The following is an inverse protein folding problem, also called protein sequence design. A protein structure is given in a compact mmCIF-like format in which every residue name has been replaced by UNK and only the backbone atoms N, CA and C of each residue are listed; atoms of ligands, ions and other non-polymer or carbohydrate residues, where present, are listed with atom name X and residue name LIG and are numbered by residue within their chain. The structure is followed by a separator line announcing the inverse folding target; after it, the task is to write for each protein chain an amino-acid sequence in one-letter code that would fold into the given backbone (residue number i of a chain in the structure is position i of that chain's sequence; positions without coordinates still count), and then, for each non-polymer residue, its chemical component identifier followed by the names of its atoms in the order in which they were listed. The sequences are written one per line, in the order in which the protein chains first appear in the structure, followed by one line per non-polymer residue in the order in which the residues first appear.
data_IF_173569412599
#
_entry.id   IF_173569412599
#
_cell.length_a   1.000
_cell.length_b   1.000
_cell.length_c   1.000
_cell.angle_alpha   90.00
_cell.angle_beta   90.00
_cell.angle_gamma   90.00
#
_symmetry.space_group_name_H-M   'P 1'
#
loop_
_entity.id
_entity.type
_entity.pdbx_description
1 polymer ?
#
# COMPACT_ATOMS: atom_id res chain seq x y z
N UNK A 1 12.69 -22.23 -6.60
CA UNK A 1 12.04 -21.63 -5.75
C UNK A 1 13.66 -22.01 -4.57
N UNK A 2 13.33 -20.89 -3.75
CA UNK A 2 14.59 -20.92 -2.58
C UNK A 2 14.01 -21.63 -1.26
N UNK A 3 12.73 -21.44 -0.89
CA UNK A 3 12.31 -21.67 0.52
C UNK A 3 12.60 -23.61 0.06
N UNK A 4 12.37 -24.05 1.91
CA UNK A 4 12.46 -25.54 2.14
C UNK A 4 11.09 -26.10 1.49
N UNK A 5 9.72 -25.12 1.50
CA UNK A 5 8.57 -25.71 1.49
C UNK A 5 8.39 -26.24 -0.25
N UNK A 6 9.26 -25.48 -1.48
CA UNK A 6 9.47 -25.40 -2.55
C UNK A 6 8.70 -24.36 -3.40
N UNK A 7 7.74 -23.53 -2.91
CA UNK A 7 6.72 -22.59 -3.35
C UNK A 7 7.42 -21.26 -3.15
N UNK A 8 7.55 -20.42 -4.38
CA UNK A 8 7.06 -19.14 -3.98
C UNK A 8 6.01 -18.70 -3.33
N UNK A 9 6.07 -17.28 -2.95
CA UNK A 9 5.30 -16.65 -1.89
C UNK A 9 4.02 -16.62 -3.01
N UNK A 10 3.64 -16.61 -4.39
CA UNK A 10 2.09 -16.17 -4.89
C UNK A 10 1.63 -17.40 -4.99
N UNK A 11 2.25 -18.54 -4.61
CA UNK A 11 1.71 -20.06 -4.63
C UNK A 11 1.25 -20.34 -3.46
N UNK A 12 1.16 -19.00 -2.33
CA UNK A 12 0.65 -19.82 -1.20
C UNK A 12 -0.50 -18.36 -1.20
N UNK A 13 -0.50 -17.43 -1.34
CA UNK A 13 -1.53 -16.04 -1.37
C UNK A 13 -3.05 -16.72 -1.82
N UNK A 14 -3.98 -16.79 -0.65
CA UNK A 14 -5.05 -16.29 -1.66
C UNK A 14 -5.31 -15.51 -2.91
N UNK A 15 -5.08 -14.35 -2.46
CA UNK A 15 -5.09 -13.18 -3.72
C UNK A 15 -3.15 -12.67 -3.90
N UNK A 16 -3.49 -12.89 -5.04
CA UNK A 16 -1.83 -12.25 -5.90
C UNK A 16 -2.11 -10.77 -6.43
N UNK A 17 -1.95 -9.56 -6.11
CA UNK A 17 -2.15 -8.53 -6.98
C UNK A 17 -0.19 -8.24 -7.83
N UNK A 18 -0.93 -8.60 -8.81
CA UNK A 18 0.75 -8.18 -9.72
C UNK A 18 1.25 -6.89 -10.51
N UNK A 19 2.22 -6.50 -10.06
CA UNK A 19 2.61 -5.26 -10.57
C UNK A 19 2.95 -4.97 -11.94
N UNK A 20 2.98 -6.50 -12.55
CA UNK A 20 3.67 -6.51 -13.97
C UNK A 20 4.63 -5.68 -14.58
N UNK A 21 5.49 -5.29 -13.18
CA UNK A 21 6.97 -4.98 -13.66
C UNK A 21 7.80 -6.04 -14.35
N UNK A 22 8.72 -5.65 -15.63
CA UNK A 22 9.46 -6.27 -15.32
C UNK A 22 10.54 -7.25 -14.95
N UNK A 23 10.70 -8.69 -15.56
CA UNK A 23 11.32 -9.56 -13.96
C UNK A 23 12.58 -9.43 -14.04
N UNK A 24 13.21 -8.28 -14.40
CA UNK A 24 14.59 -7.45 -14.06
C UNK A 24 14.29 -6.47 -13.32
N UNK A 25 13.10 -6.10 -13.14
CA UNK A 25 13.15 -4.69 -12.43
C UNK A 25 13.78 -3.24 -12.50
N UNK A 26 14.16 -2.93 -14.41
CA UNK A 26 14.77 -2.18 -14.66
C UNK A 26 13.88 -1.92 -16.44
N UNK A 27 13.83 -1.10 -16.64
CA UNK A 27 12.68 -0.58 -17.60
C UNK A 27 13.33 0.29 -18.89
N UNK A 28 14.32 0.73 -18.52
CA UNK A 28 15.41 2.26 -19.77
C UNK A 28 16.22 1.48 -20.09
N UNK A 29 16.30 1.63 -21.33
CA UNK A 29 18.20 1.21 -21.79
C UNK A 29 19.20 2.00 -21.48
N UNK A 30 19.97 1.77 -20.89
CA UNK A 30 20.85 2.86 -21.02
C UNK A 30 22.14 2.86 -22.19
N UNK A 31 22.87 3.89 -23.02
CA UNK A 31 23.70 3.96 -23.93
C UNK A 31 25.00 3.28 -23.26
N UNK A 32 25.53 2.92 -24.10
CA UNK A 32 26.96 1.97 -24.47
C UNK A 32 26.66 1.41 -22.66
N UNK A 33 25.59 0.50 -21.80
CA UNK A 33 25.50 -0.20 -21.44
C UNK A 33 24.87 -1.45 -21.24
N UNK A 34 25.28 -2.67 -20.55
CA UNK A 34 24.43 -3.62 -21.20
C UNK A 34 23.43 -3.81 -20.23
N UNK A 35 23.06 -3.41 -18.62
CA UNK A 35 21.91 -3.21 -17.90
C UNK A 35 21.15 -2.38 -18.00
N UNK A 36 19.61 -2.53 -18.09
CA UNK A 36 18.84 -1.47 -17.83
C UNK A 36 18.84 -0.60 -16.84
N UNK A 37 18.64 0.19 -16.61
CA UNK A 37 17.89 1.48 -15.86
C UNK A 37 16.54 1.25 -15.51
N UNK A 38 16.15 2.17 -14.32
CA UNK A 38 14.81 2.37 -14.00
C UNK A 38 13.59 1.31 -13.63
N UNK A 39 14.36 0.84 -12.28
CA UNK A 39 13.03 -0.03 -11.63
C UNK A 39 11.76 0.42 -11.62
N UNK A 40 10.58 0.02 -11.88
CA UNK A 40 9.44 0.13 -11.52
C UNK A 40 8.77 -0.25 -10.62
N UNK A 41 8.95 -0.78 -10.14
CA UNK A 41 8.41 -2.20 -8.60
C UNK A 41 7.88 -1.46 -7.61
N UNK A 42 8.93 -0.28 -7.16
CA UNK A 42 8.40 0.79 -5.93
C UNK A 42 7.37 1.61 -6.45
N UNK A 43 7.20 1.90 -7.69
CA UNK A 43 6.06 2.86 -8.38
C UNK A 43 5.08 1.88 -8.46
N UNK A 44 4.69 1.05 -9.35
CA UNK A 44 3.52 0.28 -9.36
C UNK A 44 3.36 -0.29 -7.46
N UNK A 45 4.16 -0.98 -7.10
CA UNK A 45 3.93 -1.35 -5.59
C UNK A 45 3.40 0.00 -4.88
N UNK A 46 3.87 1.29 -5.02
CA UNK A 46 2.85 1.85 -4.12
C UNK A 46 1.68 2.35 -4.93
N UNK A 47 1.33 2.35 -5.95
CA UNK A 47 0.40 2.39 -6.66
C UNK A 47 -0.84 1.29 -6.13
N UNK A 48 -0.20 -0.08 -6.56
CA UNK A 48 -1.65 -0.84 -6.29
C UNK A 48 -1.86 -0.79 -4.38
N UNK A 49 -0.82 -0.66 -3.77
CA UNK A 49 -0.92 -0.44 -2.14
C UNK A 49 -2.02 0.55 -2.30
N UNK A 50 -1.92 1.71 -2.37
CA UNK A 50 -2.90 2.70 -2.26
C UNK A 50 -4.58 2.48 -3.21
N UNK A 51 -4.42 1.87 -4.66
CA UNK A 51 -5.50 1.62 -4.95
C UNK A 51 -6.35 0.72 -4.54
N UNK A 52 -5.60 -0.45 -3.50
CA UNK A 52 -6.24 -1.44 -2.69
C UNK A 52 -6.88 -0.97 -1.48
N UNK A 53 -6.24 0.13 -0.79
CA UNK A 53 -6.26 1.12 0.10
C UNK A 53 -7.77 1.42 0.01
N UNK A 54 -7.88 2.78 -1.41
CA UNK A 54 -8.97 3.14 -1.06
C UNK A 54 -9.94 2.83 -2.04
N UNK A 55 -9.58 1.76 -2.57
CA UNK A 55 -11.22 0.77 -3.21
C UNK A 55 -11.62 -0.06 -1.82
N UNK A 56 -11.19 -0.34 -0.69
CA UNK A 56 -11.37 -0.91 0.30
C UNK A 56 -12.03 0.26 1.19
N UNK A 57 -11.34 1.55 1.53
CA UNK A 57 -12.39 2.85 1.89
C UNK A 57 -13.43 2.82 1.83
N UNK A 58 -13.68 2.65 0.36
CA UNK A 58 -15.10 3.12 -0.61
C UNK A 58 -16.03 2.21 -0.15
N UNK A 59 -15.31 0.86 -0.36
CA UNK A 59 -15.91 -0.73 -0.14
C UNK A 59 -17.28 -0.48 1.25
N UNK A 60 -16.01 -0.10 2.19
CA UNK A 60 -16.57 0.12 3.63
C UNK A 60 -17.86 1.09 3.83
N UNK A 61 -17.07 2.16 3.57
CA UNK A 61 -18.22 3.74 3.48
C UNK A 61 -19.53 3.22 2.65
N UNK A 62 -19.79 2.31 1.65
CA UNK A 62 -20.59 1.93 0.89
C UNK A 62 -21.54 1.36 1.88
N UNK A 63 -20.79 0.34 3.19
CA UNK A 63 -21.74 -0.47 3.98
C UNK A 63 -21.87 0.00 5.43
N UNK A 64 -21.73 1.57 5.43
CA UNK A 64 -21.94 2.59 6.57
C UNK A 64 -20.54 2.17 7.84
N UNK A 65 -19.73 1.42 7.34
CA UNK A 65 -18.71 1.74 8.32
C UNK A 65 -17.92 2.63 8.79
N UNK A 66 -18.03 3.28 9.59
CA UNK A 66 -17.38 4.56 10.55
C UNK A 66 -15.63 3.74 10.57
N UNK A 67 -15.10 5.20 9.07
CA UNK A 67 -13.38 4.84 8.90
C UNK A 67 -13.15 6.12 9.81
N UNK A 68 -11.74 5.78 10.23
CA UNK A 68 -11.15 6.93 10.43
C UNK A 68 -9.98 7.03 10.14
N UNK A 69 -9.51 8.12 9.12
CA UNK A 69 -9.14 8.55 8.75
C UNK A 69 -7.61 9.79 9.03
N UNK A 70 -6.53 9.62 8.86
CA UNK A 70 -5.30 10.41 9.29
C UNK A 70 -5.62 11.22 8.62
N UNK A 71 -5.43 13.20 9.16
CA UNK A 71 -5.76 13.98 8.27
C UNK A 71 -4.54 14.39 7.82
N UNK A 72 -4.39 15.42 7.45
CA UNK A 72 -3.39 16.11 6.32
C UNK A 72 -3.13 17.31 7.74
N UNK A 73 -2.00 18.00 8.75
CA UNK A 73 -2.57 19.25 9.17
C UNK A 73 -1.43 20.33 8.41
N UNK A 74 -1.59 20.20 6.95
CA UNK A 74 -1.17 21.30 6.16
C UNK A 74 -2.47 21.91 5.35
N UNK A 75 -3.56 21.50 5.87
CA UNK A 75 -4.97 22.14 5.43
C UNK A 75 -4.73 23.38 6.16
N UNK A 76 -4.85 24.60 5.02
CA UNK A 76 -4.97 26.00 5.72
C UNK A 76 -6.21 26.06 6.15
N UNK A 77 -6.58 26.67 7.07
CA UNK A 77 -8.19 26.76 7.60
C UNK A 77 -8.76 25.57 8.79
N UNK A 78 -7.65 24.22 8.26
CA UNK A 78 -8.53 23.94 8.93
C UNK A 78 -7.63 22.85 10.76
N UNK A 79 -8.50 23.93 11.41
CA UNK A 79 -8.58 23.73 13.28
C UNK A 79 -8.61 22.40 13.30
N UNK A 80 -9.74 21.23 13.05
CA UNK A 80 -9.45 19.93 13.67
C UNK A 80 -8.92 18.88 13.20
N UNK A 81 -7.89 19.20 12.19
CA UNK A 81 -6.82 18.19 12.15
C UNK A 81 -6.35 17.35 13.39
N UNK A 82 -5.66 18.19 14.51
CA UNK A 82 -5.55 16.91 15.78
C UNK A 82 -6.70 16.10 16.04
N UNK A 83 -7.95 17.01 16.60
CA UNK A 83 -8.74 15.76 17.44
C UNK A 83 -9.12 15.00 16.13
N UNK A 84 -9.40 15.03 15.38
CA UNK A 84 -9.33 13.72 13.83
C UNK A 84 -8.37 12.92 14.33
N UNK A 85 -7.12 13.20 14.11
CA UNK A 85 -6.01 12.73 14.69
C UNK A 85 -6.09 11.87 15.43
N UNK A 86 -6.41 12.03 16.61
CA UNK A 86 -6.10 11.68 17.98
C UNK A 86 -7.88 10.53 18.20
N UNK A 87 -8.95 10.55 17.50
CA UNK A 87 -10.08 9.99 17.27
C UNK A 87 -9.43 9.03 16.57
N UNK A 88 -7.91 9.16 15.49
CA UNK A 88 -7.64 7.76 14.85
C UNK A 88 -6.44 6.66 15.62
N UNK A 89 -6.05 7.39 16.35
CA UNK A 89 -4.87 6.96 17.73
C UNK A 89 -5.63 6.35 17.95
N UNK A 90 -6.81 6.77 18.98
CA UNK A 90 -7.59 5.70 19.93
C UNK A 90 -8.17 4.51 19.11
N UNK A 91 -8.75 4.52 17.82
CA UNK A 91 -9.38 3.71 17.49
C UNK A 91 -8.39 2.35 17.15
N UNK A 92 -7.44 2.90 16.42
CA UNK A 92 -5.71 2.28 16.40
C UNK A 92 -5.36 1.15 18.08
N UNK A 93 -5.23 1.94 18.64
CA UNK A 93 -4.98 1.49 19.93
C UNK A 93 -6.16 0.36 20.38
N UNK A 94 -7.60 0.67 20.13
CA UNK A 94 -8.40 -0.38 20.80
C UNK A 94 -8.23 -1.58 20.09
N UNK A 95 -7.87 -1.59 18.64
CA UNK A 95 -7.72 -2.34 17.50
C UNK A 95 -6.52 -3.49 17.84
N UNK A 96 -5.59 -2.86 18.27
CA UNK A 96 -3.96 -3.53 18.72
C UNK A 96 -3.76 -4.13 20.13
N UNK A 97 -4.82 -3.38 21.12
CA UNK A 97 -4.51 -3.72 22.21
C UNK A 97 -4.76 -5.15 22.22
N UNK A 98 -3.43 -5.98 22.58
CA UNK A 98 -3.55 -7.29 22.55
C UNK A 98 -2.42 -8.29 21.39
N UNK A 99 -2.52 -7.28 20.54
CA UNK A 99 -1.38 -8.36 19.53
C UNK A 99 -0.27 -7.94 19.88
#
# INVERSE_FOLDING_TARGET
PRHSCGKNLFELADIVVDSCAPLTDASVTLKNHFDKIGPVSTMCFVTLVWMTVTTCAGILADRGVKLHIHPSHNVPGDTTARERLDGCIEAYKTRTFGL
#
